data_IF_929120862632
#
_entry.id   IF_929120862632
#
_cell.length_a   1.000
_cell.length_b   1.000
_cell.length_c   1.000
_cell.angle_alpha   90.00
_cell.angle_beta   90.00
_cell.angle_gamma   90.00
#
_symmetry.space_group_name_H-M   'P 1'
#
loop_
_entity.id
_entity.type
_entity.pdbx_description
1 polymer ?
#
# COMPACT_ATOMS: atom_id res chain seq x y z
N UNK A 1 29.36 -7.94 50.85
CA UNK A 1 28.76 -6.63 51.84
C UNK A 1 29.49 -5.58 51.41
N UNK A 2 28.03 -5.45 50.58
CA UNK A 2 28.54 -4.06 49.36
C UNK A 2 28.16 -3.01 50.14
N UNK A 3 28.47 -1.97 50.35
CA UNK A 3 27.51 -0.30 50.80
C UNK A 3 27.31 0.41 49.91
N UNK A 4 26.38 0.65 49.51
CA UNK A 4 25.78 1.87 48.83
C UNK A 4 26.55 3.27 49.00
N UNK A 5 27.00 3.92 47.99
CA UNK A 5 27.19 5.19 48.42
C UNK A 5 26.38 5.64 47.24
N UNK A 6 25.62 6.79 47.72
CA UNK A 6 25.07 7.62 46.97
C UNK A 6 25.50 8.71 46.41
N UNK A 7 25.78 9.25 45.29
CA UNK A 7 26.12 10.44 45.00
C UNK A 7 26.41 10.70 43.42
N UNK A 8 25.69 11.65 42.59
CA UNK A 8 26.11 12.45 41.17
C UNK A 8 26.30 11.23 40.03
N UNK A 9 25.15 11.10 39.03
CA UNK A 9 24.71 11.47 37.61
C UNK A 9 25.86 11.79 36.87
N UNK A 10 27.04 10.88 36.92
CA UNK A 10 28.13 11.17 35.49
C UNK A 10 27.09 9.85 35.04
N UNK A 11 26.39 9.76 34.05
CA UNK A 11 25.67 8.83 33.14
C UNK A 11 27.40 8.14 32.42
N UNK A 12 28.41 8.28 32.53
CA UNK A 12 29.48 7.50 32.01
C UNK A 12 29.59 6.18 32.45
N UNK A 13 29.24 5.28 31.64
CA UNK A 13 28.90 3.41 31.33
C UNK A 13 29.01 2.91 32.97
N UNK A 14 28.85 2.82 33.81
CA UNK A 14 29.09 2.20 34.57
C UNK A 14 29.89 0.57 34.52
N UNK A 15 29.55 0.03 33.11
CA UNK A 15 29.45 -1.27 32.64
C UNK A 15 30.72 -1.47 31.96
N UNK A 16 31.23 -0.47 31.43
CA UNK A 16 32.19 -0.15 31.02
C UNK A 16 33.42 0.21 31.69
N UNK A 17 33.14 0.73 32.64
CA UNK A 17 33.64 1.11 33.66
C UNK A 17 34.16 -0.11 34.42
N UNK A 18 32.74 -1.37 35.05
CA UNK A 18 33.01 -2.20 35.44
C UNK A 18 33.90 -3.19 34.96
N UNK A 19 33.06 -3.33 33.04
CA UNK A 19 34.44 -4.66 32.41
C UNK A 19 35.74 -3.88 32.22
N UNK A 20 36.13 -2.87 32.36
CA UNK A 20 37.57 -2.36 32.60
C UNK A 20 38.11 -2.26 33.62
N UNK A 21 37.73 -2.41 34.87
CA UNK A 21 38.16 -2.54 36.11
C UNK A 21 38.05 -3.98 36.20
N UNK A 22 37.11 -4.83 36.35
CA UNK A 22 37.25 -6.14 35.68
C UNK A 22 38.67 -6.88 34.95
N UNK A 23 38.61 -6.08 33.76
CA UNK A 23 39.63 -6.24 32.51
C UNK A 23 41.49 -5.74 33.79
N UNK A 24 40.95 -5.18 34.16
CA UNK A 24 42.46 -4.57 34.99
C UNK A 24 42.83 -4.59 36.37
N UNK A 25 41.99 -5.54 37.30
CA UNK A 25 41.63 -6.33 38.35
C UNK A 25 42.09 -8.17 38.15
N UNK A 26 41.80 -8.74 36.84
CA UNK A 26 41.53 -9.65 36.62
C UNK A 26 42.74 -10.65 35.42
N UNK A 27 43.27 -9.36 35.00
CA UNK A 27 44.74 -9.55 34.40
C UNK A 27 45.24 -11.03 34.71
N UNK A 28 44.88 -11.68 35.66
CA UNK A 28 45.60 -12.71 36.15
C UNK A 28 45.21 -13.78 35.84
N UNK A 29 43.69 -14.03 35.28
CA UNK A 29 42.98 -14.75 34.80
C UNK A 29 42.28 -15.11 33.26
N UNK A 30 42.51 -14.06 32.99
CA UNK A 30 41.52 -14.31 31.27
C UNK A 30 43.03 -14.59 30.24
N UNK A 31 43.00 -15.26 29.71
CA UNK A 31 44.19 -15.35 28.48
C UNK A 31 44.32 -14.06 27.54
N UNK A 32 45.60 -13.86 27.64
CA UNK A 32 45.96 -12.88 26.24
C UNK A 32 44.98 -12.28 25.42
N UNK A 33 43.90 -13.35 24.62
CA UNK A 33 43.12 -13.02 24.00
C UNK A 33 41.68 -13.03 24.42
N UNK A 34 41.52 -13.15 25.19
CA UNK A 34 39.73 -13.49 26.08
C UNK A 34 39.81 -11.47 26.56
N UNK A 35 41.26 -10.91 26.64
CA UNK A 35 41.08 -9.65 27.04
C UNK A 35 41.49 -8.63 25.83
N UNK A 36 42.14 -9.42 24.68
CA UNK A 36 41.62 -8.87 23.34
C UNK A 36 39.96 -8.74 22.37
N UNK A 37 39.58 -9.71 22.87
CA UNK A 37 38.34 -9.71 22.34
C UNK A 37 37.05 -8.64 23.41
N UNK A 38 37.62 -8.77 25.12
CA UNK A 38 37.07 -7.91 25.53
C UNK A 38 37.04 -6.35 25.20
N UNK A 39 38.21 -6.30 24.80
CA UNK A 39 38.67 -4.68 24.38
C UNK A 39 37.89 -4.30 23.10
N UNK A 40 37.96 -5.03 22.11
CA UNK A 40 37.42 -5.24 21.20
C UNK A 40 35.87 -4.93 21.03
N UNK A 41 35.29 -5.93 22.18
CA UNK A 41 33.67 -5.90 22.12
C UNK A 41 33.18 -4.32 22.66
N UNK A 42 34.52 -4.06 23.62
CA UNK A 42 33.48 -3.06 24.44
C UNK A 42 34.29 -1.48 23.66
N UNK A 43 34.82 -1.52 22.92
CA UNK A 43 35.32 -0.51 21.92
C UNK A 43 34.44 -0.42 21.07
N UNK A 44 33.76 -1.58 20.42
CA UNK A 44 32.13 -2.11 19.21
C UNK A 44 31.23 -1.07 20.11
N UNK A 45 31.09 -1.15 21.20
CA UNK A 45 29.85 -0.78 22.15
C UNK A 45 29.33 0.61 22.03
N UNK A 46 30.98 1.30 22.62
CA UNK A 46 31.41 2.56 22.32
C UNK A 46 30.93 3.61 21.24
N UNK A 47 31.51 2.46 20.42
CA UNK A 47 31.60 3.00 18.73
C UNK A 47 30.70 2.67 17.85
N UNK A 48 29.64 1.99 17.85
CA UNK A 48 28.14 1.43 17.12
C UNK A 48 27.85 2.20 16.95
N UNK A 49 27.21 3.01 15.49
CA UNK A 49 25.65 3.56 16.05
C UNK A 49 24.47 2.97 15.11
N UNK A 50 23.37 3.26 15.63
CA UNK A 50 22.16 2.41 16.27
C UNK A 50 21.71 1.94 14.02
N UNK A 51 21.78 2.88 13.63
CA UNK A 51 21.42 2.80 12.33
C UNK A 51 22.70 1.65 11.49
N UNK A 52 23.84 1.86 11.55
CA UNK A 52 24.87 1.00 10.97
C UNK A 52 24.88 -0.35 11.50
N UNK A 53 24.24 -0.69 12.55
CA UNK A 53 23.88 -2.24 12.94
C UNK A 53 22.69 -2.71 12.77
N UNK A 54 21.91 -1.40 12.68
CA UNK A 54 20.48 -2.03 11.77
C UNK A 54 20.80 -2.45 10.48
N UNK A 55 21.69 -2.04 9.26
CA UNK A 55 21.87 -2.02 8.24
C UNK A 55 22.78 -3.81 8.31
N UNK A 56 23.58 -3.84 9.01
CA UNK A 56 24.18 -5.21 9.21
C UNK A 56 23.04 -6.17 10.01
N UNK A 57 22.43 -6.26 10.64
CA UNK A 57 21.75 -6.83 11.17
C UNK A 57 20.47 -7.25 10.34
N UNK A 58 19.99 -6.42 9.47
CA UNK A 58 19.14 -6.82 8.43
C UNK A 58 19.63 -7.71 7.19
N UNK A 59 20.68 -7.00 6.94
CA UNK A 59 21.46 -8.54 6.07
C UNK A 59 21.74 -9.42 6.84
N UNK A 60 21.94 -9.75 7.99
CA UNK A 60 22.03 -11.09 8.82
C UNK A 60 20.38 -11.44 8.31
N UNK A 61 19.50 -10.96 8.64
CA UNK A 61 18.38 -11.26 8.77
C UNK A 61 17.90 -12.30 7.29
N UNK A 62 17.99 -11.07 6.43
CA UNK A 62 17.79 -11.61 4.35
C UNK A 62 18.29 -13.08 4.54
N UNK A 63 19.56 -13.11 5.13
CA UNK A 63 20.27 -14.42 4.50
C UNK A 63 20.09 -15.57 5.37
N UNK A 64 19.18 -15.45 6.77
CA UNK A 64 18.55 -16.20 7.32
C UNK A 64 17.30 -16.79 7.06
N UNK A 65 16.41 -15.51 6.36
CA UNK A 65 15.06 -16.18 6.18
C UNK A 65 15.29 -16.83 4.76
N UNK A 66 16.10 -16.91 3.81
CA UNK A 66 16.79 -17.58 2.64
C UNK A 66 17.21 -18.71 3.28
N UNK A 67 17.85 -18.93 4.15
CA UNK A 67 18.63 -20.42 4.45
C UNK A 67 17.62 -21.10 4.87
N UNK A 68 16.52 -20.58 6.06
CA UNK A 68 15.54 -21.59 6.50
C UNK A 68 14.18 -21.04 6.21
N UNK A 69 13.84 -20.08 4.83
CA UNK A 69 12.34 -19.81 4.68
C UNK A 69 11.39 -19.36 5.30
N UNK A 70 12.21 -18.51 6.08
CA UNK A 70 11.36 -17.99 6.97
C UNK A 70 10.42 -16.84 6.34
N UNK A 71 9.25 -16.74 6.79
CA UNK A 71 8.62 -15.27 5.87
C UNK A 71 9.23 -13.96 6.35
N UNK A 72 8.45 -13.05 6.11
CA UNK A 72 8.86 -11.16 6.93
C UNK A 72 7.98 -11.48 8.53
N UNK A 73 6.84 -12.27 8.50
CA UNK A 73 5.96 -12.12 9.66
C UNK A 73 6.38 -12.36 10.82
N UNK A 74 6.86 -14.07 10.40
CA UNK A 74 7.90 -14.47 11.15
C UNK A 74 9.03 -14.18 12.15
N UNK A 75 9.86 -13.05 10.95
CA UNK A 75 10.86 -12.17 11.10
C UNK A 75 10.55 -11.34 12.04
N UNK A 76 9.71 -10.51 11.66
CA UNK A 76 8.57 -9.41 12.84
C UNK A 76 8.64 -9.66 14.15
N UNK A 77 8.10 -10.96 14.30
CA UNK A 77 7.55 -11.57 15.43
C UNK A 77 8.99 -11.60 15.98
N UNK A 78 10.15 -11.89 15.60
CA UNK A 78 11.10 -12.44 16.36
C UNK A 78 12.54 -11.52 15.90
N UNK A 79 11.89 -10.51 15.49
CA UNK A 79 13.17 -9.17 16.20
C UNK A 79 13.82 -9.10 16.72
N UNK A 80 13.48 -8.84 17.89
CA UNK A 80 14.64 -8.99 18.95
C UNK A 80 15.27 -9.73 19.35
N UNK A 81 15.00 -11.15 18.73
CA UNK A 81 15.53 -12.48 19.33
C UNK A 81 16.51 -12.42 17.76
N UNK A 82 16.57 -11.99 16.69
CA UNK A 82 17.21 -12.56 15.81
C UNK A 82 18.48 -10.81 15.55
N UNK A 83 18.13 -9.77 16.40
CA UNK A 83 19.03 -8.98 16.68
C UNK A 83 20.29 -9.23 17.61
N UNK A 84 19.77 -10.00 18.48
CA UNK A 84 20.05 -10.82 20.38
C UNK A 84 20.72 -11.82 18.89
N UNK A 85 20.75 -12.34 18.74
CA UNK A 85 21.47 -13.62 17.64
C UNK A 85 23.04 -12.99 17.00
N UNK A 86 22.37 -11.79 16.25
CA UNK A 86 23.44 -10.87 15.38
C UNK A 86 24.35 -10.81 16.27
N UNK A 87 24.03 -9.79 17.25
CA UNK A 87 25.05 -9.66 18.64
C UNK A 87 25.71 -10.85 19.11
N UNK A 88 25.24 -11.74 19.79
CA UNK A 88 26.08 -12.74 20.36
C UNK A 88 26.95 -13.69 19.16
N UNK A 89 26.80 -13.74 17.88
CA UNK A 89 28.07 -14.02 16.82
C UNK A 89 28.90 -12.85 16.75
N UNK A 90 28.54 -11.99 16.47
CA UNK A 90 29.51 -10.50 16.47
C UNK A 90 30.42 -10.32 18.00
N UNK A 91 30.32 -10.25 18.60
CA UNK A 91 30.41 -10.08 20.17
C UNK A 91 31.28 -11.44 21.43
N UNK A 92 30.42 -12.57 21.32
CA UNK A 92 30.19 -13.59 21.57
C UNK A 92 29.48 -13.62 22.63
N UNK A 93 28.94 -14.71 23.07
CA UNK A 93 27.48 -15.36 24.22
C UNK A 93 27.76 -15.16 25.42
N UNK A 94 29.47 -14.99 25.72
CA UNK A 94 29.93 -14.79 27.43
C UNK A 94 29.88 -13.58 27.57
N UNK A 95 30.43 -12.35 26.35
CA UNK A 95 30.54 -11.09 26.50
C UNK A 95 29.08 -10.52 26.55
N UNK A 96 27.69 -10.82 26.05
CA UNK A 96 26.66 -10.50 25.89
C UNK A 96 26.20 -10.38 27.37
N UNK A 97 26.22 -11.82 27.86
CA UNK A 97 25.50 -11.66 29.52
C UNK A 97 26.28 -10.72 30.25
N UNK A 98 27.13 -10.22 30.24
CA UNK A 98 27.73 -9.53 31.01
C UNK A 98 27.10 -7.81 30.74
N UNK A 99 26.58 -7.80 29.56
CA UNK A 99 26.15 -6.41 28.93
C UNK A 99 24.83 -6.60 28.49
N UNK A 100 23.88 -7.22 28.62
CA UNK A 100 22.34 -7.56 29.23
C UNK A 100 22.45 -6.85 30.22
N UNK A 101 22.56 -6.16 31.16
CA UNK A 101 22.18 -5.40 32.41
C UNK A 101 23.06 -3.38 32.17
N UNK A 102 23.52 -3.45 30.95
CA UNK A 102 23.99 -2.27 30.68
C UNK A 102 23.12 -1.29 29.86
N UNK A 103 22.67 -0.21 31.15
CA UNK A 103 21.64 0.61 30.17
C UNK A 103 21.81 1.14 28.79
N UNK A 104 23.22 1.80 28.34
CA UNK A 104 23.77 2.23 27.00
C UNK A 104 23.04 1.34 26.18
N UNK A 105 23.72 -0.12 25.79
CA UNK A 105 23.74 -1.07 25.21
C UNK A 105 22.16 -1.01 24.85
N UNK A 106 21.36 -1.33 26.49
CA UNK A 106 20.08 -1.33 26.01
C UNK A 106 19.38 -0.73 25.09
N UNK A 107 19.41 0.71 25.36
CA UNK A 107 18.95 2.07 25.03
C UNK A 107 19.79 2.09 23.08
N UNK A 108 20.88 1.53 22.78
CA UNK A 108 21.16 1.03 21.18
C UNK A 108 20.65 0.36 20.86
N UNK A 109 20.17 -1.01 21.43
CA UNK A 109 19.23 -2.27 20.91
C UNK A 109 17.90 -1.52 20.61
N UNK A 110 17.31 -0.86 21.65
CA UNK A 110 15.75 -0.53 21.49
C UNK A 110 15.74 0.56 20.47
N UNK A 111 16.95 1.41 20.10
CA UNK A 111 16.99 2.01 18.91
C UNK A 111 17.11 1.67 17.47
N UNK A 112 17.80 0.65 17.53
CA UNK A 112 18.36 -0.20 16.89
C UNK A 112 17.11 -1.33 16.08
N UNK A 113 16.52 -1.51 16.90
CA UNK A 113 15.08 -2.25 16.61
C UNK A 113 13.71 -1.15 16.24
N UNK A 114 13.71 0.11 16.62
CA UNK A 114 13.16 0.65 15.61
C UNK A 114 13.45 1.38 14.88
N UNK A 115 14.25 1.04 14.07
CA UNK A 115 15.12 1.42 12.83
C UNK A 115 14.68 0.42 11.96
N UNK A 116 15.22 -0.66 12.58
CA UNK A 116 15.16 -2.19 11.86
C UNK A 116 13.50 -2.50 11.54
N UNK A 117 12.33 -2.11 12.64
CA UNK A 117 11.25 -2.22 12.69
C UNK A 117 10.84 -1.20 11.05
N UNK A 118 11.36 -0.16 11.67
CA UNK A 118 11.17 1.14 9.73
C UNK A 118 11.49 0.18 8.43
N UNK A 119 12.69 -0.48 8.40
CA UNK A 119 13.18 -0.86 7.43
C UNK A 119 12.69 -1.55 6.75
N UNK A 120 12.32 -2.73 7.75
CA UNK A 120 11.44 -3.93 7.60
C UNK A 120 9.63 -3.96 6.75
N UNK A 121 9.66 -2.48 7.22
CA UNK A 121 8.05 -1.58 6.57
C UNK A 121 8.33 -1.44 5.60
N UNK A 122 10.04 -0.86 5.16
CA UNK A 122 10.79 -0.22 4.00
C UNK A 122 10.37 -1.45 2.84
N UNK A 123 10.96 -2.68 3.41
CA UNK A 123 10.97 -3.78 2.62
C UNK A 123 9.69 -4.38 2.34
N UNK A 124 8.51 -3.95 2.38
CA UNK A 124 7.55 -4.44 2.62
C UNK A 124 6.84 -2.81 1.46
N UNK A 125 7.45 -2.26 0.66
CA UNK A 125 6.86 -1.80 -0.08
C UNK A 125 6.16 -2.54 -1.42
N UNK A 126 5.33 -3.42 -1.13
CA UNK A 126 4.78 -4.18 -2.14
C UNK A 126 4.07 -2.93 -2.64
N UNK A 127 4.56 -2.74 -4.42
CA UNK A 127 3.56 -1.88 -5.15
C UNK A 127 2.28 -2.50 -5.21
N UNK A 128 1.31 -1.45 -4.52
CA UNK A 128 0.45 -1.96 -4.33
C UNK A 128 -0.49 -1.43 -5.97
N UNK A 129 0.13 -0.32 -6.36
CA UNK A 129 -0.64 -0.17 -7.61
C UNK A 129 -0.39 -1.39 -9.03
N UNK A 130 0.77 -1.53 -9.02
CA UNK A 130 1.34 -2.58 -9.64
C UNK A 130 0.27 -4.07 -9.44
N UNK A 131 -0.11 -4.46 -8.19
CA UNK A 131 -0.70 -5.41 -7.80
C UNK A 131 -2.11 -5.05 -8.50
N UNK A 132 -2.40 -3.95 -8.05
CA UNK A 132 -3.95 -3.61 -8.38
C UNK A 132 -3.86 -3.40 -9.62
N UNK A 133 -3.32 -3.34 -10.44
CA UNK A 133 -3.51 -3.39 -12.47
C UNK A 133 -3.87 -5.12 -13.02
N UNK A 134 -2.24 -5.60 -12.16
CA UNK A 134 -2.48 -6.95 -12.29
C UNK A 134 -3.47 -7.53 -11.63
N UNK A 135 -4.11 -7.07 -10.92
CA UNK A 135 -5.70 -7.75 -10.38
C UNK A 135 -6.51 -7.72 -10.72
N UNK A 136 -6.79 -6.20 -11.48
CA UNK A 136 -7.71 -5.59 -12.64
C UNK A 136 -8.03 -6.22 -14.10
N UNK A 137 -6.36 -6.84 -14.64
CA UNK A 137 -6.26 -7.93 -15.94
C UNK A 137 -6.51 -9.39 -15.02
N UNK A 138 -6.43 -10.06 -14.43
CA UNK A 138 -6.87 -10.75 -13.67
C UNK A 138 -8.36 -10.93 -13.66
N UNK A 139 -8.86 -10.21 -12.98
CA UNK A 139 -10.65 -10.28 -12.61
C UNK A 139 -11.18 -9.72 -13.66
N UNK A 140 -10.83 -9.62 -15.38
CA UNK A 140 -11.29 -8.72 -16.45
C UNK A 140 -11.18 -10.61 -17.11
N UNK A 141 -10.35 -10.97 -16.97
CA UNK A 141 -10.51 -12.15 -17.61
C UNK A 141 -11.26 -13.20 -16.94
N UNK A 142 -11.27 -13.51 -15.58
CA UNK A 142 -12.45 -14.26 -14.81
C UNK A 142 -13.56 -13.92 -14.96
N UNK A 143 -13.81 -12.76 -14.65
CA UNK A 143 -15.23 -12.10 -14.77
C UNK A 143 -15.71 -12.42 -16.35
N UNK A 144 -15.38 -12.38 -17.39
CA UNK A 144 -15.54 -12.67 -18.77
C UNK A 144 -15.39 -14.23 -19.47
N UNK A 145 -14.86 -14.98 -18.54
CA UNK A 145 -14.81 -16.22 -18.13
C UNK A 145 -16.33 -16.82 -18.01
N UNK A 146 -16.49 -16.38 -16.70
CA UNK A 146 -17.86 -16.58 -15.98
C UNK A 146 -18.74 -15.91 -16.22
N UNK A 147 -18.88 -14.40 -17.14
CA UNK A 147 -20.03 -13.71 -17.25
C UNK A 147 -20.44 -13.07 -15.60
N UNK A 148 -19.61 -12.60 -15.14
CA UNK A 148 -19.70 -12.22 -13.66
C UNK A 148 -19.27 -10.33 -13.82
N UNK A 149 -20.07 -9.62 -13.37
CA UNK A 149 -19.54 -8.33 -13.31
C UNK A 149 -18.59 -8.04 -12.30
N UNK A 150 -17.21 -6.76 -12.94
CA UNK A 150 -16.37 -6.75 -12.42
C UNK A 150 -16.59 -6.72 -11.25
N UNK A 151 -17.90 -5.88 -10.52
CA UNK A 151 -17.59 -5.49 -9.57
C UNK A 151 -18.41 -7.00 -8.20
N UNK A 152 -18.91 -7.87 -8.60
CA UNK A 152 -19.41 -9.08 -8.19
C UNK A 152 -17.91 -9.88 -8.22
N UNK A 153 -17.08 -9.67 -9.00
CA UNK A 153 -15.71 -10.45 -9.39
C UNK A 153 -14.55 -9.89 -8.29
N UNK A 154 -14.41 -8.89 -7.54
CA UNK A 154 -13.69 -8.20 -6.63
C UNK A 154 -14.16 -9.08 -5.91
N UNK A 155 -15.10 -9.47 -5.04
CA UNK A 155 -15.20 -10.18 -3.60
C UNK A 155 -15.14 -11.82 -3.92
N UNK A 156 -14.91 -12.70 -4.95
CA UNK A 156 -14.88 -13.91 -5.39
C UNK A 156 -13.48 -14.09 -5.39
N UNK A 157 -12.87 -13.21 -6.48
CA UNK A 157 -11.55 -13.18 -6.66
C UNK A 157 -10.71 -12.78 -6.24
N UNK A 158 -10.69 -11.84 -5.67
CA UNK A 158 -9.67 -11.02 -4.75
C UNK A 158 -8.63 -12.01 -3.73
N UNK A 159 -9.66 -12.89 -3.18
CA UNK A 159 -8.75 -13.51 -1.72
C UNK A 159 -7.87 -14.78 -2.89
N UNK A 160 -7.91 -15.64 -3.50
CA UNK A 160 -7.80 -16.14 -4.99
C UNK A 160 -6.76 -16.14 -5.22
N UNK A 161 -6.30 -14.46 -5.87
CA UNK A 161 -5.36 -13.68 -6.49
C UNK A 161 -4.41 -13.33 -5.34
N UNK A 162 -4.60 -12.77 -4.26
CA UNK A 162 -3.91 -12.45 -3.51
C UNK A 162 -2.74 -13.91 -2.83
N UNK A 163 -3.94 -15.01 -2.29
CA UNK A 163 -2.96 -16.48 -2.16
C UNK A 163 -1.96 -16.47 -3.41
N UNK A 164 -2.14 -16.39 -4.79
CA UNK A 164 -1.27 -16.65 -5.55
C UNK A 164 -0.27 -15.64 -5.71
N UNK A 165 -0.20 -14.93 -4.83
CA UNK A 165 0.96 -13.57 -4.56
C UNK A 165 1.54 -13.60 -3.54
N UNK A 166 1.21 -14.91 -2.83
CA UNK A 166 1.84 -15.44 -1.35
C UNK A 166 1.18 -13.65 -0.42
N UNK A 167 0.24 -12.90 -0.52
CA UNK A 167 0.08 -11.58 -0.13
C UNK A 167 -1.37 -12.08 0.82
N UNK A 168 -2.02 -12.98 1.03
CA UNK A 168 -3.07 -13.47 1.24
C UNK A 168 -3.54 -13.03 2.91
N UNK A 169 -2.38 -12.55 3.96
CA UNK A 169 -2.45 -12.42 5.13
C UNK A 169 -3.21 -11.17 5.37
N UNK A 170 -2.38 -9.94 4.62
CA UNK A 170 -2.20 -9.01 5.30
C UNK A 170 -3.82 -8.69 5.04
N UNK A 171 -4.56 -8.06 5.89
CA UNK A 171 -5.47 -7.79 5.85
C UNK A 171 -5.85 -5.95 5.64
N UNK A 172 -5.07 -5.39 5.48
CA UNK A 172 -4.71 -4.02 4.92
C UNK A 172 -4.60 -3.63 3.82
N UNK A 173 -3.27 -4.69 3.40
CA UNK A 173 -2.99 -4.81 1.46
C UNK A 173 -4.69 -5.23 1.34
N UNK A 174 -4.96 -6.18 1.48
CA UNK A 174 -6.37 -6.75 1.08
C UNK A 174 -7.26 -5.77 1.09
N UNK A 175 -7.30 -4.78 1.70
CA UNK A 175 -8.32 -3.44 1.90
C UNK A 175 -7.89 -2.19 1.43
N UNK A 176 -6.53 -1.98 0.96
CA UNK A 176 -6.44 -1.07 0.24
C UNK A 176 -6.21 -1.59 -1.49
N UNK A 177 -6.47 -2.67 -1.75
CA UNK A 177 -6.38 -3.34 -3.17
C UNK A 177 -7.77 -2.87 -3.32
N UNK A 178 -8.62 -4.09 -2.71
CA UNK A 178 -10.31 -3.94 -3.05
C UNK A 178 -10.83 -2.14 -3.14
N UNK A 179 -10.10 -1.28 -2.34
CA UNK A 179 -10.31 0.03 -2.39
C UNK A 179 -9.79 1.20 -3.87
N UNK A 180 -8.88 0.72 -4.42
CA UNK A 180 -8.07 1.39 -5.20
C UNK A 180 -8.90 0.49 -6.41
N UNK A 181 -9.30 -0.54 -6.50
CA UNK A 181 -9.73 -1.37 -7.78
C UNK A 181 -11.36 -1.04 -8.11
N UNK A 182 -11.86 -0.67 -6.75
CA UNK A 182 -13.02 -0.29 -6.90
C UNK A 182 -12.99 1.44 -7.56
N UNK A 183 -12.30 2.32 -6.96
CA UNK A 183 -12.16 3.29 -7.71
C UNK A 183 -11.83 3.44 -9.43
N UNK A 184 -10.96 2.82 -9.36
CA UNK A 184 -10.15 2.46 -11.30
C UNK A 184 -11.48 2.09 -11.71
N UNK A 185 -12.51 1.33 -11.58
CA UNK A 185 -13.19 0.88 -12.10
C UNK A 185 -14.78 1.61 -12.35
N UNK A 186 -14.71 2.74 -11.13
CA UNK A 186 -15.72 3.50 -11.17
C UNK A 186 -15.17 4.68 -12.29
N UNK A 187 -13.92 5.09 -12.22
CA UNK A 187 -12.88 6.18 -12.97
C UNK A 187 -13.55 5.35 -14.65
N UNK A 188 -12.45 4.54 -15.35
CA UNK A 188 -13.19 4.10 -16.39
C UNK A 188 -14.78 3.74 -16.85
N UNK A 189 -15.65 3.00 -15.40
CA UNK A 189 -17.03 3.73 -16.02
C UNK A 189 -17.61 4.90 -16.36
N UNK A 190 -17.58 6.26 -15.89
CA UNK A 190 -17.61 7.57 -15.96
C UNK A 190 -16.73 7.89 -16.93
N UNK A 191 -15.55 7.43 -17.48
CA UNK A 191 -14.97 7.78 -18.31
C UNK A 191 -15.59 7.07 -19.87
N UNK A 192 -15.97 5.59 -19.98
CA UNK A 192 -16.54 5.24 -20.79
C UNK A 192 -18.24 6.07 -21.42
N UNK A 193 -18.93 6.32 -19.77
CA UNK A 193 -19.94 7.02 -20.30
C UNK A 193 -20.15 8.40 -20.55
N UNK A 194 -18.84 9.34 -20.57
CA UNK A 194 -18.61 10.45 -20.77
C UNK A 194 -18.11 10.34 -22.34
N UNK A 195 -17.29 9.07 -22.78
CA UNK A 195 -17.40 9.13 -24.38
C UNK A 195 -18.65 8.85 -25.26
N UNK A 196 -18.95 8.35 -24.37
CA UNK A 196 -20.44 7.32 -25.01
C UNK A 196 -21.46 9.33 -24.73
N UNK A 197 -21.72 9.66 -23.64
CA UNK A 197 -22.60 11.05 -24.45
C UNK A 197 -21.17 12.06 -24.94
N UNK A 198 -20.42 12.03 -25.04
CA UNK A 198 -18.89 13.04 -26.01
C UNK A 198 -19.75 12.56 -28.02
N UNK A 199 -19.84 11.32 -28.04
CA UNK A 199 -20.50 10.84 -28.81
C UNK A 199 -21.59 11.03 -29.46
N UNK A 200 -22.72 11.58 -28.79
CA UNK A 200 -24.17 11.55 -28.96
C UNK A 200 -24.59 12.64 -29.16
N UNK A 201 -23.63 13.66 -28.25
CA UNK A 201 -23.25 15.15 -28.45
C UNK A 201 -23.36 15.20 -29.66
N UNK A 202 -22.73 14.77 -30.02
CA UNK A 202 -21.92 15.04 -31.77
C UNK A 202 -22.94 14.55 -32.97
N UNK A 203 -24.30 13.74 -32.84
CA UNK A 203 -25.16 13.38 -33.55
C UNK A 203 -26.45 14.43 -33.04
N UNK A 204 -26.11 15.47 -32.12
CA UNK A 204 -27.22 16.15 -31.65
C UNK A 204 -27.78 17.32 -33.32
N UNK A 205 -26.97 17.54 -33.50
CA UNK A 205 -27.63 18.66 -34.42
C UNK A 205 -28.55 18.41 -35.66
N UNK A 206 -28.05 16.81 -36.13
CA UNK A 206 -28.35 16.18 -37.26
C UNK A 206 -29.78 15.65 -36.39
N UNK A 207 -29.85 15.50 -35.44
CA UNK A 207 -31.10 14.39 -34.67
C UNK A 207 -32.09 15.62 -34.73
N UNK A 208 -31.57 16.80 -34.16
CA UNK A 208 -32.84 17.84 -34.04
C UNK A 208 -33.35 18.36 -35.25
N UNK A 209 -32.80 18.29 -36.37
CA UNK A 209 -33.88 18.55 -37.62
C UNK A 209 -34.48 17.40 -37.95
N UNK A 210 -33.91 16.48 -37.85
CA UNK A 210 -34.88 15.05 -38.06
C UNK A 210 -36.32 15.19 -37.33
N UNK A 211 -35.94 15.69 -36.03
CA UNK A 211 -37.01 15.78 -35.05
C UNK A 211 -37.80 16.53 -34.93
N UNK A 212 -37.66 18.38 -35.88
CA UNK A 212 -38.15 19.11 -35.85
C UNK A 212 -39.23 18.63 -37.46
N UNK A 213 -38.23 18.06 -38.21
CA UNK A 213 -39.46 17.86 -39.36
C UNK A 213 -40.18 16.66 -39.17
N UNK A 214 -40.13 15.49 -38.42
CA UNK A 214 -41.22 15.08 -37.65
C UNK A 214 -42.20 15.38 -37.21
N UNK A 215 -41.66 16.48 -36.14
CA UNK A 215 -42.68 17.46 -35.63
C UNK A 215 -43.61 17.83 -36.78
N UNK A 216 -43.35 18.38 -37.54
CA UNK A 216 -44.33 19.20 -38.80
C UNK A 216 -45.00 18.61 -39.52
N UNK A 217 -44.49 16.64 -40.03
CA UNK A 217 -45.28 15.79 -40.50
C UNK A 217 -46.32 15.86 -39.23
N UNK A 218 -46.46 15.47 -37.94
CA UNK A 218 -47.26 15.45 -37.22
C UNK A 218 -48.09 16.20 -36.36
N UNK A 219 -48.18 17.54 -37.30
CA UNK A 219 -48.80 18.94 -37.33
C UNK A 219 -48.47 19.15 -35.77
N UNK A 220 -47.44 19.10 -35.37
CA UNK A 220 -47.13 19.22 -33.36
C UNK A 220 -46.61 20.82 -33.23
N UNK A 221 -47.01 21.57 -33.01
CA UNK A 221 -46.48 23.22 -32.73
C UNK A 221 -45.36 23.12 -31.55
N UNK A 222 -45.18 22.34 -31.01
CA UNK A 222 -44.39 22.30 -29.57
C UNK A 222 -44.73 20.74 -29.05
N UNK A 223 -43.23 20.25 -28.94
CA UNK A 223 -42.91 19.10 -28.29
C UNK A 223 -42.56 18.79 -27.42
N UNK A 224 -43.44 17.71 -26.25
CA UNK A 224 -43.40 17.17 -24.76
C UNK A 224 -42.07 15.88 -24.85
N UNK A 225 -41.64 15.89 -23.72
CA UNK A 225 -41.13 15.06 -23.79
C UNK A 225 -41.20 13.46 -24.25
N UNK A 226 -42.44 13.47 -23.86
CA UNK A 226 -42.90 11.64 -24.32
C UNK A 226 -42.88 11.92 -26.01
N UNK A 227 -43.12 13.00 -26.49
CA UNK A 227 -42.76 12.29 -28.21
C UNK A 227 -41.15 12.90 -29.00
N UNK A 228 -40.69 13.53 -27.76
CA UNK A 228 -38.88 12.45 -28.02
C UNK A 228 -38.77 11.59 -28.08
N UNK A 229 -39.65 10.93 -26.93
CA UNK A 229 -39.65 9.67 -26.69
C UNK A 229 -40.00 8.43 -28.18
N UNK A 230 -41.05 8.70 -28.70
CA UNK A 230 -41.99 8.42 -29.57
C UNK A 230 -40.96 8.52 -30.99
N UNK A 231 -40.60 9.57 -30.98
CA UNK A 231 -39.87 9.36 -32.09
C UNK A 231 -38.46 8.71 -31.99
N UNK A 232 -37.83 8.77 -30.78
CA UNK A 232 -36.64 8.09 -30.59
C UNK A 232 -37.20 6.46 -30.67
N UNK A 233 -38.11 5.92 -30.62
CA UNK A 233 -38.59 5.11 -30.66
C UNK A 233 -38.72 4.47 -32.04
N UNK A 234 -39.26 5.07 -32.98
CA UNK A 234 -39.54 5.51 -34.62
C UNK A 234 -38.18 4.70 -34.94
N UNK A 235 -37.19 5.44 -34.68
CA UNK A 235 -35.76 5.64 -35.27
C UNK A 235 -34.83 5.12 -34.53
N UNK A 236 -35.38 3.34 -33.85
CA UNK A 236 -34.30 2.93 -32.92
C UNK A 236 -33.15 3.61 -31.92
N UNK A 237 -33.33 4.69 -31.66
CA UNK A 237 -32.69 5.37 -31.18
C UNK A 237 -32.88 5.10 -29.49
N UNK A 238 -33.81 4.42 -29.41
CA UNK A 238 -33.99 4.27 -27.62
C UNK A 238 -33.36 4.48 -26.34
N UNK A 239 -31.87 4.18 -26.52
CA UNK A 239 -30.90 3.74 -25.77
C UNK A 239 -29.94 5.25 -25.61
N UNK A 240 -30.59 6.20 -26.17
CA UNK A 240 -29.93 7.54 -25.68
C UNK A 240 -29.32 7.88 -24.62
N UNK A 241 -28.57 8.42 -23.89
CA UNK A 241 -28.54 8.61 -22.49
C UNK A 241 -29.24 10.21 -22.10
N UNK A 242 -30.15 10.06 -21.46
CA UNK A 242 -30.80 11.32 -20.99
C UNK A 242 -30.72 12.28 -20.71
N UNK A 243 -29.26 13.07 -20.98
CA UNK A 243 -29.01 14.10 -21.14
C UNK A 243 -29.07 14.73 -22.68
N UNK A 244 -28.82 13.50 -23.43
CA UNK A 244 -28.79 13.80 -24.98
C UNK A 244 -30.35 13.97 -25.50
N UNK A 245 -31.01 13.04 -24.46
CA UNK A 245 -32.83 13.12 -25.16
C UNK A 245 -33.13 14.90 -24.23
N UNK A 246 -32.65 15.36 -23.53
CA UNK A 246 -33.10 16.46 -22.68
C UNK A 246 -32.32 17.41 -23.59
N UNK A 247 -31.52 17.36 -24.52
CA UNK A 247 -31.30 18.59 -25.07
C UNK A 247 -31.43 18.77 -26.67
N UNK A 248 -32.16 17.46 -26.98
CA UNK A 248 -32.98 17.19 -28.22
C UNK A 248 -34.14 17.82 -27.89
N UNK A 249 -34.74 17.59 -26.83
CA UNK A 249 -36.22 17.84 -26.24
C UNK A 249 -35.84 19.45 -26.29
N UNK A 250 -34.99 20.21 -26.19
CA UNK A 250 -35.08 22.18 -25.69
C UNK A 250 -34.67 22.13 -27.16
N UNK A 251 -33.42 22.14 -27.40
CA UNK A 251 -32.94 22.60 -29.19
C UNK A 251 -34.51 22.41 -30.19
N UNK A 252 -35.05 21.13 -30.06
CA UNK A 252 -36.09 21.18 -31.11
C UNK A 252 -37.17 21.83 -31.03
N UNK A 253 -37.45 22.22 -29.45
CA UNK A 253 -39.01 23.40 -29.69
C UNK A 253 -38.21 24.73 -29.65
N UNK A 254 -37.04 25.21 -29.06
CA UNK A 254 -36.56 26.35 -29.45
C UNK A 254 -36.79 26.80 -31.06
N UNK A 255 -35.81 25.87 -32.11
CA UNK A 255 -36.71 25.93 -33.13
C UNK A 255 -37.71 25.93 -33.92
N UNK A 256 -38.59 25.22 -33.40
CA UNK A 256 -40.19 25.28 -33.86
C UNK A 256 -40.40 26.58 -33.55
N UNK A 257 -40.60 27.03 -32.41
CA UNK A 257 -40.64 28.91 -31.79
C UNK A 257 -40.43 29.50 -32.81
N UNK A 258 -39.07 29.23 -33.02
CA UNK A 258 -38.12 30.65 -33.88
C UNK A 258 -39.56 30.53 -35.34
N UNK A 259 -39.59 29.32 -36.09
CA UNK A 259 -40.55 29.17 -37.10
C UNK A 259 -42.02 29.70 -36.69
N UNK A 260 -43.03 29.68 -35.79
CA UNK A 260 -43.85 30.26 -35.04
C UNK A 260 -43.69 31.54 -35.24
N UNK A 261 -43.09 32.50 -35.22
CA UNK A 261 -43.06 33.74 -34.99
C UNK A 261 -42.53 34.94 -35.92
N UNK A 262 -42.37 33.85 -37.24
CA UNK A 262 -42.43 34.67 -38.57
C UNK A 262 -43.23 34.39 -39.31
N UNK A 263 -44.79 34.24 -38.93
CA UNK A 263 -46.20 34.63 -39.47
C UNK A 263 -47.02 35.35 -39.02
#
# INVERSE_FOLDING_TARGET
MWIARDGENNGNCLIAEVLTTCVNQSTSNFAPEELDNIKKTLQFIQEFEPDDLAEETLEFIKQRMIRYQLSLDDIKEMLLEELLTYLKQKIGLEIMMFLEEDPELQLKIKETLVILRRKLRDIEEIDIDNIVEEFLQYLKEKAQSNRLSLHEGISIYLDEFLEQQGVSEDYRIRRMIREKVRIRLREEEKRLEQEKIAKEKEMIPELVEKLVEWARENNLNRLRKTDVDAFLIEYELSDLHYLTKDALWRLANAKLKTHCQKR
#
